data_IF_595889665005
#
_entry.id   IF_595889665005
#
_cell.length_a   1.000
_cell.length_b   1.000
_cell.length_c   1.000
_cell.angle_alpha   90.00
_cell.angle_beta   90.00
_cell.angle_gamma   90.00
#
_symmetry.space_group_name_H-M   'P 1'
#
loop_
_entity.id
_entity.type
_entity.pdbx_description
1 polymer ?
#
# COMPACT_ATOMS: atom_id res chain seq x y z
N UNK A 1 19.93 29.80 -7.21
CA UNK A 1 18.46 29.75 -7.53
C UNK A 1 17.35 29.75 -5.99
N UNK A 2 16.35 30.12 -6.22
CA UNK A 2 15.75 30.27 -5.15
C UNK A 2 15.00 28.35 -4.77
N UNK A 3 15.08 27.97 -3.65
CA UNK A 3 14.53 26.80 -3.02
C UNK A 3 13.12 26.75 -3.08
N UNK A 4 12.57 26.19 -4.52
CA UNK A 4 11.19 25.74 -4.27
C UNK A 4 10.79 25.01 -3.34
N UNK A 5 10.01 25.81 -2.65
CA UNK A 5 9.24 24.58 -1.38
C UNK A 5 7.80 24.15 -1.64
N UNK A 6 7.62 22.96 -0.97
CA UNK A 6 5.72 22.80 -1.24
C UNK A 6 5.11 22.80 -0.18
N UNK A 7 4.20 23.04 0.51
CA UNK A 7 3.36 22.80 1.49
C UNK A 7 2.79 21.31 1.29
N UNK A 8 2.21 21.02 2.71
CA UNK A 8 0.98 19.66 2.86
C UNK A 8 0.32 19.67 1.87
N UNK A 9 -0.63 20.80 1.76
CA UNK A 9 -1.14 21.63 0.85
C UNK A 9 -1.14 21.64 -0.28
N UNK A 10 -0.36 21.72 -1.18
CA UNK A 10 0.19 21.66 -2.49
C UNK A 10 0.77 20.33 -2.80
N UNK A 11 1.24 19.66 -1.65
CA UNK A 11 1.54 18.42 -1.99
C UNK A 11 0.04 17.59 -1.99
N UNK A 12 -0.82 17.51 -1.58
CA UNK A 12 -2.39 17.11 -1.63
C UNK A 12 -2.56 17.72 -2.75
N UNK A 13 -2.79 18.58 -3.48
CA UNK A 13 -3.34 19.08 -4.66
C UNK A 13 -2.88 18.52 -6.08
N UNK A 14 -1.62 18.18 -5.81
CA UNK A 14 -0.96 17.34 -6.88
C UNK A 14 -0.81 16.13 -6.74
N UNK A 15 -1.89 15.23 -5.63
CA UNK A 15 -2.09 13.91 -5.93
C UNK A 15 -0.47 13.41 -4.78
N UNK A 16 0.44 13.56 -4.43
CA UNK A 16 1.45 13.44 -3.92
C UNK A 16 1.00 12.62 -2.22
N UNK A 17 1.47 11.80 -1.87
CA UNK A 17 1.33 10.81 -0.44
C UNK A 17 2.03 12.25 0.36
N UNK A 18 1.27 12.85 0.98
CA UNK A 18 1.52 13.58 2.13
C UNK A 18 2.03 12.72 3.69
N UNK A 19 1.18 11.99 4.00
CA UNK A 19 1.59 11.15 5.25
C UNK A 19 3.07 10.49 5.33
N UNK A 20 3.53 9.61 3.48
CA UNK A 20 4.73 9.63 3.54
C UNK A 20 5.76 10.13 3.37
N UNK A 21 5.74 11.37 3.15
CA UNK A 21 6.79 12.67 2.42
C UNK A 21 6.84 13.14 3.89
N UNK A 22 5.93 12.82 4.70
CA UNK A 22 6.39 13.24 6.34
C UNK A 22 6.75 12.38 7.14
N UNK A 23 6.67 11.51 6.43
CA UNK A 23 7.26 10.17 7.56
C UNK A 23 8.97 10.04 6.82
N UNK A 24 9.48 10.72 5.71
CA UNK A 24 10.48 10.69 5.13
C UNK A 24 11.14 11.63 5.25
N UNK A 25 10.35 12.94 6.00
CA UNK A 25 10.87 14.34 6.66
C UNK A 25 11.21 13.97 8.12
N UNK A 26 10.41 12.95 8.58
CA UNK A 26 11.21 12.48 10.30
C UNK A 26 12.46 11.95 9.77
N UNK A 27 12.71 10.74 9.04
CA UNK A 27 13.78 10.21 9.03
C UNK A 27 15.00 11.10 8.56
N UNK A 28 14.55 12.37 8.47
CA UNK A 28 15.88 12.57 7.41
C UNK A 28 16.43 11.98 5.79
N UNK A 29 15.27 11.79 5.28
CA UNK A 29 15.06 11.19 3.66
C UNK A 29 15.16 12.44 2.85
N UNK A 30 13.86 13.60 3.03
CA UNK A 30 13.87 14.88 2.69
C UNK A 30 14.15 15.68 3.49
N UNK A 31 14.45 16.87 2.65
CA UNK A 31 14.46 17.97 3.60
C UNK A 31 13.11 18.82 3.14
N UNK A 32 12.76 18.77 4.76
CA UNK A 32 11.42 19.60 5.13
C UNK A 32 11.56 20.18 6.27
N UNK A 33 10.60 20.78 7.09
CA UNK A 33 10.42 21.22 8.45
C UNK A 33 9.11 21.56 8.33
N UNK A 34 9.11 22.25 9.80
CA UNK A 34 7.66 22.52 10.55
C UNK A 34 7.97 24.11 10.98
N UNK A 35 6.98 25.08 10.56
CA UNK A 35 7.30 26.51 11.15
C UNK A 35 6.98 26.03 12.50
N UNK A 36 7.52 26.70 13.61
CA UNK A 36 7.71 26.77 14.41
C UNK A 36 5.88 27.83 14.90
N UNK A 37 5.24 26.80 15.48
CA UNK A 37 3.63 27.37 15.65
C UNK A 37 2.82 27.15 14.71
N UNK A 38 3.28 25.98 13.70
CA UNK A 38 2.47 25.27 12.59
C UNK A 38 2.14 23.82 12.34
N UNK A 39 1.29 23.26 12.32
CA UNK A 39 0.87 21.87 11.68
C UNK A 39 1.05 21.39 10.56
N UNK A 40 1.87 22.95 9.46
CA UNK A 40 2.25 22.53 7.97
C UNK A 40 3.22 22.30 7.87
N UNK A 41 3.67 21.24 6.93
CA UNK A 41 4.56 20.82 6.22
C UNK A 41 5.05 21.32 5.22
N UNK A 42 6.54 21.77 5.30
CA UNK A 42 6.87 23.05 4.16
C UNK A 42 8.13 21.57 3.76
N UNK A 43 8.35 21.31 2.15
CA UNK A 43 9.26 20.44 1.95
C UNK A 43 10.14 21.12 0.95
N UNK A 44 11.16 20.86 0.88
CA UNK A 44 12.16 21.70 -0.64
C UNK A 44 11.85 20.82 -1.77
N UNK A 45 11.47 21.17 -3.03
CA UNK A 45 11.42 20.13 -4.36
C UNK A 45 11.94 19.50 -4.79
N UNK A 46 13.37 20.14 -4.92
CA UNK A 46 14.32 19.43 -5.61
C UNK A 46 14.65 17.77 -4.38
N UNK A 47 14.49 18.02 -3.40
CA UNK A 47 14.83 16.58 -2.29
C UNK A 47 13.75 16.16 -2.71
N UNK A 48 12.82 16.11 -2.50
CA UNK A 48 11.40 15.63 -2.86
C UNK A 48 11.58 14.37 -4.40
N UNK A 49 11.72 15.29 -5.20
CA UNK A 49 12.25 15.38 -6.81
C UNK A 49 12.73 14.00 -6.83
N UNK A 50 14.08 14.21 -6.40
CA UNK A 50 14.91 13.06 -5.95
C UNK A 50 15.04 12.08 -5.31
N UNK A 51 13.92 12.11 -4.23
CA UNK A 51 13.10 10.81 -3.65
C UNK A 51 12.18 10.49 -4.14
N UNK A 52 11.72 10.79 -5.13
CA UNK A 52 10.37 10.38 -5.63
C UNK A 52 10.92 10.00 -7.15
N UNK A 53 12.11 9.91 -7.23
CA UNK A 53 12.54 9.68 -8.32
C UNK A 53 13.34 7.92 -7.77
N UNK A 54 14.03 7.87 -6.74
CA UNK A 54 14.89 6.78 -5.70
C UNK A 54 13.47 5.39 -6.12
N UNK A 55 12.88 5.58 -6.35
CA UNK A 55 11.44 4.51 -6.13
C UNK A 55 10.75 3.98 -4.97
N UNK A 56 12.27 3.71 -4.20
CA UNK A 56 11.87 3.02 -3.00
C UNK A 56 10.96 3.36 -1.95
N UNK A 57 10.33 4.68 -2.84
CA UNK A 57 8.92 5.23 -1.57
C UNK A 57 7.99 4.95 -2.46
N UNK A 58 7.75 3.69 -3.21
CA UNK A 58 6.74 2.72 -3.21
C UNK A 58 6.61 1.62 -2.29
N UNK A 59 6.65 2.70 -1.13
CA UNK A 59 5.78 1.76 0.33
C UNK A 59 4.70 2.74 0.46
N UNK A 60 4.31 3.69 -0.43
CA UNK A 60 3.29 4.46 -0.06
C UNK A 60 2.54 5.18 -1.62
N UNK A 61 2.96 4.64 -2.31
CA UNK A 61 2.50 4.91 -3.95
C UNK A 61 1.53 3.38 -3.68
N UNK A 62 0.53 3.94 -4.56
CA UNK A 62 -1.07 2.77 -4.75
C UNK A 62 -0.89 1.90 -3.76
N UNK A 63 -2.47 2.38 -3.28
CA UNK A 63 -3.51 1.46 -3.41
C UNK A 63 -4.00 1.61 -4.95
N UNK A 64 -2.73 1.05 -6.11
CA UNK A 64 -3.51 0.63 -6.59
C UNK A 64 -3.46 -1.16 -6.60
N UNK A 65 -3.92 -1.71 -7.70
CA UNK A 65 -4.23 -3.01 -7.59
C UNK A 65 -2.89 -3.37 -7.21
N UNK A 66 -2.47 -4.29 -6.01
CA UNK A 66 -1.11 -4.92 -5.89
C UNK A 66 -1.43 -5.73 -4.33
N UNK A 67 -1.12 -7.12 -4.29
CA UNK A 67 -0.52 -7.98 -4.89
C UNK A 67 -1.09 -8.82 -5.70
N UNK A 68 -1.39 -9.30 -7.08
CA UNK A 68 -2.34 -9.59 -8.15
C UNK A 68 -3.84 -9.10 -7.68
N UNK A 69 -4.40 -8.28 -7.66
CA UNK A 69 -6.21 -8.38 -8.19
C UNK A 69 -6.17 -9.61 -9.01
N UNK A 70 -5.95 -11.22 -8.83
CA UNK A 70 -6.85 -12.21 -8.88
C UNK A 70 -8.35 -11.84 -8.46
N UNK A 71 -9.49 -11.99 -9.73
CA UNK A 71 -10.64 -11.68 -9.52
C UNK A 71 -10.86 -12.76 -8.53
N UNK A 72 -10.91 -12.17 -7.05
CA UNK A 72 -11.65 -13.03 -6.34
C UNK A 72 -12.98 -12.87 -6.11
N UNK A 73 -13.28 -14.29 -6.42
CA UNK A 73 -15.21 -14.28 -6.69
C UNK A 73 -15.57 -13.33 -6.32
N UNK A 74 -17.02 -13.04 -6.40
CA UNK A 74 -17.72 -12.31 -5.55
C UNK A 74 -18.48 -13.20 -4.38
N UNK A 75 -17.83 -12.46 -2.97
CA UNK A 75 -17.96 -13.56 -2.23
C UNK A 75 -16.60 -13.93 -1.31
N UNK A 76 -15.51 -13.41 -1.52
CA UNK A 76 -14.65 -14.07 -1.09
C UNK A 76 -13.97 -13.52 0.43
N UNK A 77 -14.12 -13.88 1.46
CA UNK A 77 -13.84 -13.42 2.55
C UNK A 77 -12.83 -12.55 2.93
N UNK A 78 -11.84 -12.95 1.98
CA UNK A 78 -10.50 -11.45 2.05
C UNK A 78 -11.05 -10.05 1.40
N UNK A 79 -11.71 -10.35 -0.02
CA UNK A 79 -12.43 -8.86 -0.45
C UNK A 79 -12.93 -8.48 0.44
N UNK A 80 -14.09 -9.10 1.04
CA UNK A 80 -15.08 -8.59 2.08
C UNK A 80 -14.32 -8.05 3.38
N UNK A 81 -13.29 -8.39 3.69
CA UNK A 81 -12.61 -7.98 4.69
C UNK A 81 -11.59 -6.47 4.17
N UNK A 82 -10.93 -6.57 3.29
CA UNK A 82 -10.49 -5.56 2.72
C UNK A 82 -11.57 -3.99 2.61
N UNK A 83 -12.61 -4.36 1.91
CA UNK A 83 -13.80 -3.45 1.44
C UNK A 83 -13.73 -2.82 2.60
N UNK A 84 -13.93 -3.19 3.75
CA UNK A 84 -15.02 -3.05 5.14
C UNK A 84 -13.80 -2.00 5.37
N UNK A 85 -12.77 -2.67 5.70
CA UNK A 85 -11.37 -1.98 6.23
C UNK A 85 -10.84 -0.16 5.48
N UNK A 86 -10.88 -0.55 3.97
CA UNK A 86 -10.83 0.55 3.22
C UNK A 86 -12.03 1.52 3.22
N UNK A 87 -13.25 1.15 3.33
CA UNK A 87 -14.14 1.71 3.86
C UNK A 87 -13.94 2.84 5.17
N UNK A 88 -13.70 2.54 6.09
CA UNK A 88 -13.27 3.10 7.21
C UNK A 88 -12.06 4.11 7.38
N UNK A 89 -11.21 3.71 6.22
CA UNK A 89 -9.50 4.07 6.53
C UNK A 89 -10.34 5.43 5.15
N UNK A 90 -10.96 5.22 4.00
CA UNK A 90 -11.55 6.36 3.35
C UNK A 90 -12.63 7.53 4.24
N UNK A 91 -12.94 7.02 5.40
CA UNK A 91 -13.94 7.45 6.27
C UNK A 91 -12.87 8.05 7.31
N UNK A 92 -11.53 8.80 7.06
CA UNK A 92 -10.58 9.01 7.65
C UNK A 92 -10.39 8.73 9.30
N UNK A 93 -10.49 6.96 9.20
CA UNK A 93 -10.26 6.53 10.22
C UNK A 93 -8.82 6.02 10.13
N UNK A 94 -7.78 5.58 11.36
CA UNK A 94 -6.52 5.16 11.22
C UNK A 94 -7.14 3.80 10.97
N UNK A 95 -6.17 3.02 9.92
CA UNK A 95 -6.43 1.60 9.79
C UNK A 95 -5.87 0.90 10.94
N UNK A 96 -5.33 0.85 11.91
CA UNK A 96 -5.65 -0.06 12.98
C UNK A 96 -6.78 -0.03 13.77
N UNK A 97 -7.47 1.35 13.40
CA UNK A 97 -8.64 1.42 14.48
C UNK A 97 -9.73 0.99 13.49
N UNK A 98 -9.58 0.82 11.98
CA UNK A 98 -10.35 0.15 11.40
C UNK A 98 -10.43 -0.96 10.97
N UNK A 99 -9.31 -2.00 11.35
CA UNK A 99 -9.17 -3.21 11.81
C UNK A 99 -9.81 -3.26 12.67
N UNK A 100 -9.50 -3.12 14.19
CA UNK A 100 -9.91 -3.55 15.24
C UNK A 100 -11.82 -3.64 15.46
N UNK A 101 -11.91 -2.22 14.58
CA UNK A 101 -13.72 -1.91 14.38
C UNK A 101 -13.99 -3.13 13.20
N UNK A 102 -13.96 -3.31 12.46
CA UNK A 102 -13.90 -4.41 12.02
C UNK A 102 -13.99 -5.48 12.51
N UNK A 103 -12.77 -6.16 13.45
CA UNK A 103 -12.82 -7.19 14.18
C UNK A 103 -13.79 -7.26 15.17
N UNK A 104 -14.14 -6.17 15.91
CA UNK A 104 -15.13 -6.18 16.56
C UNK A 104 -16.78 -6.34 16.07
N UNK A 105 -17.31 -5.76 15.20
CA UNK A 105 -18.19 -5.62 13.90
C UNK A 105 -18.22 -6.60 13.48
N UNK A 106 -17.59 -7.58 13.19
CA UNK A 106 -17.83 -8.54 12.47
C UNK A 106 -16.33 -9.49 13.06
N UNK A 107 -16.35 -10.53 13.85
CA UNK A 107 -15.78 -11.45 14.25
C UNK A 107 -15.37 -12.46 13.67
N UNK A 108 -14.29 -13.30 13.55
CA UNK A 108 -14.12 -14.33 12.61
C UNK A 108 -13.65 -13.85 11.06
N UNK A 109 -14.14 -12.35 10.96
CA UNK A 109 -14.19 -12.35 9.05
C UNK A 109 -12.33 -12.17 8.88
N UNK A 110 -11.73 -11.42 9.86
CA UNK A 110 -10.19 -11.34 9.45
C UNK A 110 -9.75 -12.68 9.68
N UNK A 111 -9.78 -13.42 10.51
CA UNK A 111 -9.09 -14.93 10.67
C UNK A 111 -9.45 -15.66 8.91
N UNK A 112 -10.53 -15.44 8.52
CA UNK A 112 -11.26 -16.54 7.26
C UNK A 112 -10.96 -15.81 6.34
N UNK A 113 -10.42 -14.35 6.38
CA UNK A 113 -9.89 -13.68 5.08
C UNK A 113 -8.17 -14.12 4.83
N UNK A 114 -7.44 -13.88 6.10
CA UNK A 114 -6.27 -14.71 6.20
C UNK A 114 -6.25 -16.41 5.98
N UNK A 115 -6.99 -17.15 6.04
CA UNK A 115 -7.31 -18.40 6.08
C UNK A 115 -7.11 -18.79 4.33
N UNK A 116 -8.57 -17.46 3.66
CA UNK A 116 -8.73 -17.80 1.93
C UNK A 116 -7.41 -17.42 1.64
N UNK A 117 -7.14 -16.20 1.83
CA UNK A 117 -5.68 -15.81 1.15
C UNK A 117 -4.44 -16.77 1.09
N UNK A 118 -4.12 -17.43 2.70
CA UNK A 118 -3.61 -18.17 2.84
C UNK A 118 -3.54 -19.55 2.01
N UNK A 119 -4.84 -20.41 1.48
CA UNK A 119 -5.10 -21.11 0.34
C UNK A 119 -5.02 -21.00 -0.85
N UNK A 120 -5.69 -19.61 -1.03
CA UNK A 120 -4.94 -19.28 -2.51
C UNK A 120 -3.44 -18.73 -3.08
N UNK A 121 -2.42 -18.56 -2.16
CA UNK A 121 -1.05 -18.40 -2.16
C UNK A 121 -0.43 -19.81 -2.41
N UNK A 122 -1.01 -20.85 -1.77
CA UNK A 122 -1.02 -22.28 -1.92
C UNK A 122 -0.75 -22.79 -3.06
N UNK A 123 -1.95 -22.92 -3.59
CA UNK A 123 -2.91 -23.40 -4.77
C UNK A 123 -1.93 -22.80 -6.25
N UNK A 124 -1.65 -21.74 -6.08
CA UNK A 124 -0.76 -20.63 -7.07
C UNK A 124 0.45 -21.80 -7.28
N UNK A 125 1.21 -21.65 -5.69
CA UNK A 125 2.55 -22.33 -6.28
C UNK A 125 2.32 -23.89 -6.23
N UNK A 126 1.68 -24.57 -6.16
CA UNK A 126 1.05 -25.29 -6.68
C UNK A 126 1.30 -25.72 -8.22
N UNK A 127 0.30 -24.89 -8.77
CA UNK A 127 0.16 -24.21 -9.74
C UNK A 127 1.23 -24.19 -10.90
N UNK A 128 2.09 -23.60 -9.84
CA UNK A 128 3.18 -23.09 -10.79
C UNK A 128 4.34 -24.03 -10.58
N UNK A 129 4.30 -24.99 -9.77
CA UNK A 129 5.35 -26.32 -9.75
C UNK A 129 4.99 -27.28 -10.42
N UNK A 130 3.47 -27.28 -10.70
CA UNK A 130 3.06 -28.37 -12.31
C UNK A 130 3.25 -27.72 -13.36
N UNK A 131 3.32 -26.41 -13.56
CA UNK A 131 4.22 -25.63 -14.99
C UNK A 131 5.27 -25.84 -15.27
N UNK A 132 6.55 -25.66 -14.18
CA UNK A 132 7.48 -25.69 -14.44
C UNK A 132 7.58 -27.15 -14.48
N UNK A 133 7.04 -28.25 -14.08
CA UNK A 133 7.28 -29.61 -14.34
C UNK A 133 7.06 -30.00 -15.70
N UNK A 134 5.68 -29.77 -16.49
CA UNK A 134 5.37 -30.04 -17.10
C UNK A 134 6.39 -29.31 -18.31
N UNK A 135 7.03 -28.53 -18.21
CA UNK A 135 7.95 -27.96 -19.25
C UNK A 135 9.37 -28.06 -18.92
N UNK A 136 9.40 -28.81 -18.08
CA UNK A 136 10.73 -29.45 -17.86
C UNK A 136 10.52 -31.06 -18.20
N UNK A 137 9.23 -31.58 -18.27
CA UNK A 137 9.48 -32.68 -19.34
C UNK A 137 8.86 -32.73 -20.80
N UNK A 138 8.24 -31.94 -21.09
CA UNK A 138 8.50 -31.42 -22.45
C UNK A 138 9.98 -31.01 -23.32
N UNK A 139 10.47 -30.15 -22.39
CA UNK A 139 12.04 -30.36 -23.13
C UNK A 139 13.22 -31.30 -22.98
N UNK A 140 12.44 -32.64 -22.18
CA UNK A 140 13.18 -34.24 -22.37
C UNK A 140 13.26 -34.63 -23.43
N UNK A 141 12.17 -34.72 -23.37
CA UNK A 141 11.22 -35.49 -25.27
C UNK A 141 11.35 -34.64 -25.99
N UNK A 142 11.97 -33.81 -26.32
CA UNK A 142 12.39 -32.64 -27.76
C UNK A 142 14.12 -32.96 -28.07
#
# INVERSE_FOLDING_TARGET
MPKRTLTDMEMGQRGLPVTAIANAVRRGEIKGWYPSGSATLIVEEDSLETWLASGEHATARQAGPGPRQTATAAGDPWSEWTQKVDALVQNGTPKAIAVQGIDALHPGLRERAVAAFNSQQRQREQAEAARIDAQRRRLQHA
#
